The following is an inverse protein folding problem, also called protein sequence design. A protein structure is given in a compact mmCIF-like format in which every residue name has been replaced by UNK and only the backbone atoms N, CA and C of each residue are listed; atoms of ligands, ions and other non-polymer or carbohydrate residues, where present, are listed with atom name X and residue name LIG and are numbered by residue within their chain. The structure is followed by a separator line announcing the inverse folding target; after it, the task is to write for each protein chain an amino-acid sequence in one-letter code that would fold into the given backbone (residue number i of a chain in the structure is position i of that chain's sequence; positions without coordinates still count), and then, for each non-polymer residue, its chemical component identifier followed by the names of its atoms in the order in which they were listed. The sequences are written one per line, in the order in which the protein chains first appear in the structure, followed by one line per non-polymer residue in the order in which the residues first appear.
data_IF_949383779563
#
_entry.id   IF_949383779563
#
_cell.length_a   1.000
_cell.length_b   1.000
_cell.length_c   1.000
_cell.angle_alpha   90.00
_cell.angle_beta   90.00
_cell.angle_gamma   90.00
#
_symmetry.space_group_name_H-M   'P 1'
#
loop_
_entity.id
_entity.type
_entity.pdbx_description
1 polymer ?
#
# COMPACT_ATOMS: atom_id res chain seq x y z
N UNK A 1 25.56 -26.26 -69.68
CA UNK A 1 25.86 -25.93 -68.42
C UNK A 1 27.29 -24.88 -68.60
N UNK A 2 27.02 -24.14 -67.97
CA UNK A 2 27.92 -22.76 -68.03
C UNK A 2 28.59 -22.27 -66.99
N UNK A 3 29.96 -22.49 -67.12
CA UNK A 3 30.53 -21.82 -65.65
C UNK A 3 30.40 -20.42 -64.84
N UNK A 4 30.16 -19.89 -63.83
CA UNK A 4 29.41 -18.75 -63.17
C UNK A 4 30.79 -17.91 -63.38
N UNK A 5 31.64 -18.09 -63.71
CA UNK A 5 32.76 -16.93 -63.93
C UNK A 5 32.61 -16.19 -64.30
N UNK A 6 32.05 -15.41 -65.12
CA UNK A 6 32.18 -14.61 -66.13
C UNK A 6 31.56 -12.95 -66.17
N UNK A 7 30.79 -13.70 -65.50
CA UNK A 7 29.94 -11.67 -65.30
C UNK A 7 30.52 -11.10 -63.99
N UNK A 8 31.36 -11.00 -63.26
CA UNK A 8 32.48 -10.39 -62.37
C UNK A 8 33.75 -9.30 -63.09
N UNK A 9 33.62 -9.44 -64.35
CA UNK A 9 34.74 -9.00 -64.85
C UNK A 9 34.18 -7.24 -65.90
N UNK A 10 33.43 -6.92 -65.63
CA UNK A 10 33.02 -5.72 -66.46
C UNK A 10 32.47 -4.55 -64.92
N UNK A 11 33.13 -4.22 -64.07
CA UNK A 11 33.85 -3.18 -63.24
C UNK A 11 34.42 -2.09 -63.29
N UNK A 12 35.63 -1.94 -64.75
CA UNK A 12 36.69 -1.69 -64.07
C UNK A 12 36.79 -0.27 -65.35
N UNK A 13 35.75 0.26 -65.79
CA UNK A 13 35.76 1.94 -66.61
C UNK A 13 34.56 2.37 -65.92
N UNK A 14 35.23 2.96 -64.25
CA UNK A 14 34.41 3.83 -63.99
C UNK A 14 33.96 5.33 -64.73
N UNK A 15 33.21 5.75 -65.02
CA UNK A 15 33.17 7.45 -66.01
C UNK A 15 33.67 8.21 -64.95
N UNK A 16 34.42 8.95 -65.39
CA UNK A 16 35.40 10.50 -64.84
C UNK A 16 34.35 11.22 -63.55
N UNK A 17 33.50 11.58 -63.96
CA UNK A 17 32.14 12.32 -63.32
C UNK A 17 31.31 11.06 -61.97
N UNK A 18 31.17 10.27 -62.27
CA UNK A 18 30.97 9.24 -61.16
C UNK A 18 32.43 8.98 -59.75
N UNK A 19 33.60 9.13 -60.37
CA UNK A 19 34.56 9.75 -59.58
C UNK A 19 34.54 11.13 -58.66
N UNK A 20 34.33 11.89 -59.56
CA UNK A 20 34.40 13.53 -58.99
C UNK A 20 33.50 13.59 -58.13
N UNK A 21 31.86 13.00 -58.30
CA UNK A 21 30.93 12.97 -57.47
C UNK A 21 31.09 12.43 -56.25
N UNK A 22 31.78 11.28 -56.11
CA UNK A 22 32.32 10.35 -54.98
C UNK A 22 33.32 10.66 -54.33
N UNK A 23 34.08 11.97 -54.64
CA UNK A 23 35.26 12.57 -54.08
C UNK A 23 34.36 14.04 -53.43
N UNK A 24 33.70 14.58 -54.15
CA UNK A 24 32.82 15.57 -53.41
C UNK A 24 32.24 15.00 -52.37
N UNK A 25 31.51 14.11 -52.16
CA UNK A 25 30.61 13.80 -51.17
C UNK A 25 31.45 13.18 -49.68
N UNK A 26 32.42 13.03 -50.40
CA UNK A 26 33.32 12.43 -49.23
C UNK A 26 33.98 13.44 -48.55
N UNK A 27 34.39 14.45 -49.41
CA UNK A 27 34.81 15.99 -48.69
C UNK A 27 33.49 16.57 -48.06
N UNK A 28 32.25 16.54 -48.61
CA UNK A 28 30.91 17.12 -47.74
C UNK A 28 30.96 16.20 -46.44
N UNK A 29 31.36 15.12 -46.40
CA UNK A 29 30.94 13.91 -45.42
C UNK A 29 31.80 14.42 -44.40
N UNK A 30 32.95 14.86 -44.86
CA UNK A 30 34.24 15.04 -43.82
C UNK A 30 34.03 16.12 -43.33
N UNK A 31 33.59 17.05 -43.67
CA UNK A 31 33.29 18.60 -43.39
C UNK A 31 32.07 18.76 -42.46
N UNK A 32 31.39 17.99 -42.79
CA UNK A 32 30.21 18.47 -42.28
C UNK A 32 29.02 17.50 -41.37
N UNK A 33 29.97 16.03 -41.58
CA UNK A 33 29.41 14.92 -40.74
C UNK A 33 29.63 14.79 -39.35
N UNK A 34 28.97 14.49 -38.47
CA UNK A 34 29.21 13.95 -36.98
C UNK A 34 29.91 12.57 -37.21
N UNK A 35 30.60 12.66 -35.89
CA UNK A 35 30.95 11.16 -35.38
C UNK A 35 30.60 10.15 -35.18
N UNK A 36 30.49 9.15 -35.25
CA UNK A 36 30.03 8.55 -34.84
C UNK A 36 31.05 6.63 -34.74
N UNK A 37 30.63 6.25 -33.80
CA UNK A 37 31.18 4.66 -33.74
C UNK A 37 31.27 3.84 -35.05
N UNK A 38 32.96 3.61 -34.29
CA UNK A 38 33.75 3.09 -35.68
C UNK A 38 33.02 2.34 -36.32
N UNK A 39 33.44 2.39 -37.37
CA UNK A 39 33.07 1.18 -38.79
C UNK A 39 34.19 0.17 -38.95
N UNK A 40 33.98 -1.05 -39.04
CA UNK A 40 34.99 -2.17 -39.22
C UNK A 40 36.59 -1.37 -40.17
N UNK A 41 36.53 -1.29 -41.11
CA UNK A 41 37.03 -0.30 -42.17
C UNK A 41 38.12 1.20 -41.49
N UNK A 42 37.04 1.61 -40.87
CA UNK A 42 37.54 2.71 -39.85
C UNK A 42 38.66 2.06 -38.90
N UNK A 43 37.72 1.46 -37.78
CA UNK A 43 38.43 0.80 -37.19
C UNK A 43 39.89 0.32 -37.75
N UNK A 44 40.39 -0.61 -38.44
CA UNK A 44 40.84 -1.48 -38.99
C UNK A 44 42.33 0.64 -39.42
N UNK A 45 41.80 1.26 -39.78
CA UNK A 45 42.80 2.41 -40.42
C UNK A 45 42.97 3.38 -39.13
N UNK A 46 42.36 3.28 -37.66
CA UNK A 46 42.30 4.04 -37.04
C UNK A 46 41.94 5.13 -37.09
N UNK A 47 41.35 5.93 -37.88
CA UNK A 47 40.56 6.72 -38.40
C UNK A 47 39.01 7.31 -38.16
N UNK A 48 38.76 8.37 -37.63
CA UNK A 48 37.60 8.98 -37.03
C UNK A 48 36.20 8.27 -38.46
N UNK A 49 35.21 7.63 -37.74
CA UNK A 49 34.10 7.49 -38.74
C UNK A 49 33.30 8.54 -38.74
N UNK A 50 32.83 9.34 -39.64
CA UNK A 50 32.12 10.75 -39.77
C UNK A 50 30.96 10.03 -40.80
N UNK A 51 29.70 10.39 -40.48
CA UNK A 51 28.27 10.77 -41.35
C UNK A 51 27.74 11.60 -41.46
N UNK A 52 26.72 11.71 -42.25
CA UNK A 52 25.83 12.65 -42.66
C UNK A 52 24.92 12.08 -42.42
N UNK A 53 23.39 12.86 -41.92
CA UNK A 53 22.18 12.08 -42.00
C UNK A 53 21.75 11.39 -43.44
N UNK A 54 20.56 10.66 -43.50
CA UNK A 54 20.08 10.13 -44.68
C UNK A 54 21.26 9.30 -45.66
N UNK A 55 22.62 8.81 -45.13
CA UNK A 55 23.92 8.17 -46.10
C UNK A 55 24.16 7.46 -45.07
N UNK A 56 23.94 6.27 -45.62
CA UNK A 56 24.62 4.72 -44.41
C UNK A 56 25.96 4.74 -44.64
N UNK A 57 26.97 5.64 -45.18
CA UNK A 57 28.25 5.31 -45.25
C UNK A 57 28.80 6.32 -44.98
N UNK A 58 30.40 6.33 -44.43
CA UNK A 58 31.38 7.07 -44.10
C UNK A 58 32.06 7.84 -44.75
N UNK A 59 32.55 9.06 -44.69
CA UNK A 59 33.49 9.76 -45.65
C UNK A 59 34.58 8.57 -46.62
N UNK A 60 35.21 8.18 -45.39
CA UNK A 60 36.50 7.21 -45.84
C UNK A 60 36.08 5.63 -46.30
N UNK A 61 34.29 5.69 -46.29
CA UNK A 61 34.04 4.13 -46.98
C UNK A 61 33.72 4.79 -48.23
N UNK A 62 33.53 6.40 -48.60
CA UNK A 62 32.91 6.63 -49.68
C UNK A 62 34.11 6.71 -50.65
N UNK A 63 34.75 7.29 -50.31
CA UNK A 63 36.15 7.73 -50.54
C UNK A 63 36.84 6.36 -51.47
N UNK A 64 36.97 5.57 -50.24
CA UNK A 64 37.60 4.06 -50.92
C UNK A 64 36.63 3.01 -51.27
N UNK A 65 35.64 3.22 -51.64
CA UNK A 65 34.14 2.68 -52.39
C UNK A 65 34.19 1.18 -51.33
N UNK A 66 34.42 1.18 -50.61
CA UNK A 66 33.89 -0.06 -49.57
C UNK A 66 32.75 0.07 -48.53
N UNK A 67 32.29 -1.34 -48.25
CA UNK A 67 30.90 -1.19 -47.39
C UNK A 67 31.31 -0.54 -46.31
N UNK A 68 30.34 -0.43 -45.71
CA UNK A 68 30.22 0.47 -44.29
C UNK A 68 29.22 -0.14 -43.71
N UNK A 69 30.06 -0.27 -42.26
CA UNK A 69 28.89 -1.45 -41.22
C UNK A 69 28.71 -0.24 -39.96
N UNK A 70 29.38 0.81 -40.00
CA UNK A 70 29.06 2.01 -38.87
C UNK A 70 27.55 2.73 -38.67
N UNK A 71 27.22 2.59 -37.43
CA UNK A 71 25.86 3.20 -37.07
C UNK A 71 25.79 4.43 -37.71
N UNK A 72 24.27 5.27 -37.71
CA UNK A 72 24.11 6.70 -38.03
C UNK A 72 24.27 6.95 -37.32
N UNK A 73 23.86 7.11 -35.87
CA UNK A 73 23.80 7.04 -34.69
C UNK A 73 25.33 8.15 -34.13
N UNK A 74 24.80 9.54 -33.58
CA UNK A 74 26.13 9.99 -33.38
C UNK A 74 26.65 10.15 -31.65
N UNK A 75 27.60 10.21 -31.60
CA UNK A 75 28.15 9.84 -29.89
C UNK A 75 28.24 10.62 -29.13
N UNK A 76 27.78 12.01 -29.61
CA UNK A 76 27.69 13.09 -28.72
C UNK A 76 26.22 12.69 -28.28
N UNK A 77 25.50 12.67 -29.14
CA UNK A 77 23.72 12.70 -28.75
C UNK A 77 23.35 11.35 -27.97
N UNK A 78 24.29 10.21 -27.60
CA UNK A 78 24.44 9.48 -27.08
C UNK A 78 24.70 9.77 -25.79
N UNK A 79 26.18 10.38 -25.66
CA UNK A 79 26.67 11.21 -24.58
C UNK A 79 25.31 11.61 -23.71
N UNK A 80 24.93 13.22 -24.41
CA UNK A 80 23.95 13.83 -23.77
C UNK A 80 22.60 13.01 -23.30
N UNK A 81 22.12 12.38 -23.75
CA UNK A 81 21.27 11.45 -23.57
C UNK A 81 21.71 10.58 -22.06
N UNK A 82 22.68 10.36 -22.11
CA UNK A 82 22.82 9.86 -20.49
C UNK A 82 22.80 9.99 -19.34
N UNK A 83 23.92 11.98 -19.91
CA UNK A 83 23.85 12.82 -18.44
C UNK A 83 22.33 13.48 -18.55
N UNK A 84 21.71 13.04 -19.25
CA UNK A 84 20.54 14.08 -19.21
C UNK A 84 19.77 12.67 -18.14
N UNK A 85 19.43 11.44 -18.23
CA UNK A 85 18.77 10.38 -18.12
C UNK A 85 19.56 9.92 -16.76
N UNK A 86 20.99 10.35 -16.15
CA UNK A 86 21.48 10.76 -14.68
C UNK A 86 20.93 11.17 -14.24
N UNK A 87 20.88 12.18 -14.96
CA UNK A 87 20.38 13.93 -13.52
C UNK A 87 18.71 13.42 -13.67
N UNK A 88 17.79 12.85 -14.20
CA UNK A 88 16.45 12.74 -14.23
C UNK A 88 16.47 11.38 -12.47
N UNK A 89 17.27 10.43 -12.76
CA UNK A 89 17.44 9.22 -12.24
C UNK A 89 17.58 10.14 -10.85
N UNK A 90 18.78 11.15 -10.76
CA UNK A 90 18.91 12.13 -9.37
C UNK A 90 17.79 12.45 -8.50
N UNK A 91 17.03 12.76 -9.41
CA UNK A 91 15.71 13.85 -9.36
C UNK A 91 14.82 12.91 -8.46
N UNK A 92 14.51 11.80 -9.14
CA UNK A 92 13.18 10.67 -9.25
C UNK A 92 14.15 9.99 -7.72
N UNK A 93 15.58 9.68 -7.36
CA UNK A 93 15.66 9.18 -6.26
C UNK A 93 15.55 10.40 -4.88
N UNK A 94 15.00 11.34 -5.25
CA UNK A 94 15.18 12.88 -4.01
C UNK A 94 13.49 12.38 -3.46
N UNK A 95 13.15 12.54 -5.10
CA UNK A 95 11.47 12.27 -4.99
C UNK A 95 10.96 11.27 -3.64
N UNK A 96 11.50 9.89 -4.68
CA UNK A 96 11.15 8.64 -4.10
C UNK A 96 11.60 8.85 -1.95
N UNK A 97 12.67 9.52 -1.80
CA UNK A 97 12.98 9.18 -0.38
C UNK A 97 11.99 10.40 0.13
N UNK A 98 11.08 11.66 -0.28
CA UNK A 98 10.62 12.08 0.15
C UNK A 98 9.03 11.93 0.48
N UNK A 99 8.59 11.19 -0.54
CA UNK A 99 7.38 9.89 -0.55
C UNK A 99 7.62 9.10 0.19
N UNK A 100 8.93 8.59 0.57
CA UNK A 100 8.85 7.23 1.67
C UNK A 100 8.60 8.27 3.06
N UNK A 101 9.43 9.17 3.62
CA UNK A 101 9.16 9.86 4.36
C UNK A 101 8.27 10.75 4.96
N UNK A 102 6.88 10.92 3.92
CA UNK A 102 5.73 11.51 4.00
C UNK A 102 4.82 9.99 4.71
N UNK A 103 5.21 9.20 3.74
CA UNK A 103 4.37 7.70 3.92
C UNK A 103 4.52 7.35 5.34
N UNK A 104 5.96 7.57 6.19
CA UNK A 104 6.06 7.16 7.33
C UNK A 104 5.41 7.56 8.11
N UNK A 105 5.08 9.17 7.96
CA UNK A 105 4.64 9.89 9.31
C UNK A 105 3.64 9.84 9.02
N UNK A 106 2.87 9.82 7.40
CA UNK A 106 1.14 9.18 7.36
C UNK A 106 0.69 8.13 8.23
N UNK A 107 1.45 7.18 8.29
CA UNK A 107 1.12 6.04 9.04
C UNK A 107 1.52 5.90 10.23
N UNK A 108 2.19 6.65 11.02
CA UNK A 108 2.44 7.41 12.61
C UNK A 108 1.10 8.10 13.25
N UNK A 109 0.36 9.04 12.09
CA UNK A 109 -0.35 9.49 12.42
C UNK A 109 -1.99 8.32 12.70
N UNK A 110 -2.06 7.77 11.08
CA UNK A 110 -3.20 6.96 11.61
C UNK A 110 -2.95 5.97 12.49
N UNK A 111 -2.18 5.77 13.04
CA UNK A 111 -2.13 4.72 14.03
C UNK A 111 -2.46 5.37 15.48
N UNK A 112 -1.68 6.74 15.33
CA UNK A 112 -1.90 7.82 16.89
C UNK A 112 -3.83 7.48 16.80
N UNK A 113 -4.03 8.25 15.96
CA UNK A 113 -5.69 8.34 15.72
C UNK A 113 -6.52 6.93 15.67
N UNK A 114 -6.02 5.88 15.27
CA UNK A 114 -6.36 4.59 16.09
C UNK A 114 -6.74 4.19 16.98
N UNK A 115 -5.11 4.48 17.79
CA UNK A 115 -5.28 4.42 19.14
C UNK A 115 -6.62 5.06 19.97
N UNK A 116 -6.45 6.23 19.72
CA UNK A 116 -7.69 7.19 20.39
C UNK A 116 -9.16 7.21 20.00
N UNK A 117 -9.66 6.35 19.06
CA UNK A 117 -10.43 5.70 18.58
C UNK A 117 -10.92 4.75 19.60
N UNK A 118 -10.16 3.38 19.48
CA UNK A 118 -9.94 2.24 20.38
C UNK A 118 -10.25 2.64 21.88
N UNK A 119 -9.30 4.12 22.05
CA UNK A 119 -9.79 4.40 23.79
C UNK A 119 -11.49 5.20 24.01
N UNK A 120 -11.70 5.73 22.90
CA UNK A 120 -13.33 5.98 22.97
C UNK A 120 -14.07 5.07 22.82
N UNK A 121 -13.92 4.03 22.12
CA UNK A 121 -15.06 2.65 22.26
C UNK A 121 -14.95 2.53 23.11
N UNK A 122 -13.57 2.37 23.88
CA UNK A 122 -13.55 1.69 25.49
C UNK A 122 -14.05 2.58 26.30
N UNK A 123 -14.25 3.70 26.60
CA UNK A 123 -14.84 4.64 27.18
C UNK A 123 -16.20 4.44 27.15
N UNK A 124 -17.11 4.43 26.03
CA UNK A 124 -18.04 4.35 25.81
C UNK A 124 -18.89 2.91 26.21
N UNK A 125 -18.24 1.80 26.48
CA UNK A 125 -18.69 0.49 26.86
C UNK A 125 -18.31 0.54 28.48
N UNK A 126 -17.43 1.39 29.02
CA UNK A 126 -17.43 1.29 30.57
C UNK A 126 -19.07 2.31 31.23
N UNK A 127 -19.01 3.36 30.22
CA UNK A 127 -20.06 4.62 30.87
C UNK A 127 -21.37 3.35 30.07
N UNK A 128 -21.32 2.62 29.55
CA UNK A 128 -22.71 1.53 29.48
C UNK A 128 -22.56 0.58 30.52
N UNK A 129 -21.61 0.43 30.91
CA UNK A 129 -21.64 -1.03 32.19
C UNK A 129 -21.95 -0.06 33.28
N UNK A 130 -21.33 1.01 33.97
CA UNK A 130 -22.07 2.04 34.92
C UNK A 130 -23.36 2.65 35.48
N UNK A 131 -23.90 2.55 34.00
CA UNK A 131 -25.86 2.97 33.85
C UNK A 131 -25.94 1.33 34.10
N UNK A 132 -25.32 0.47 33.44
CA UNK A 132 -26.30 -0.66 34.23
C UNK A 132 -26.26 -1.11 35.51
N UNK A 133 -25.07 -0.97 36.03
CA UNK A 133 -24.91 -0.92 37.71
C UNK A 133 -25.89 -0.42 38.39
N UNK A 134 -25.67 1.34 38.23
CA UNK A 134 -26.37 1.84 38.78
C UNK A 134 -28.09 2.11 38.38
N UNK A 135 -28.39 1.16 37.67
CA UNK A 135 -30.16 0.97 36.96
C UNK A 135 -30.29 -0.39 37.63
N UNK A 136 -29.61 -1.25 38.28
CA UNK A 136 -29.51 -2.61 38.57
C UNK A 136 -29.69 -1.79 40.19
N UNK A 137 -28.47 -1.22 40.46
CA UNK A 137 -28.69 -0.71 42.07
C UNK A 137 -29.89 -0.08 42.51
N UNK A 138 -30.56 0.78 41.74
CA UNK A 138 -31.74 1.40 42.12
C UNK A 138 -32.93 0.30 42.22
N UNK A 139 -33.04 -0.34 41.05
CA UNK A 139 -33.88 -1.69 41.24
C UNK A 139 -33.55 -2.66 42.10
N UNK A 140 -32.69 -2.59 42.93
CA UNK A 140 -32.31 -3.51 44.36
C UNK A 140 -32.60 -2.72 45.12
N UNK A 141 -32.77 -1.43 45.63
CA UNK A 141 -32.99 -0.82 46.77
C UNK A 141 -34.48 -0.76 46.88
N UNK A 142 -35.37 0.02 45.54
CA UNK A 142 -36.62 -0.20 45.34
C UNK A 142 -36.93 -1.34 45.85
N UNK A 143 -36.75 -2.46 45.17
CA UNK A 143 -37.46 -3.78 45.98
C UNK A 143 -37.29 -4.05 46.98
N UNK A 144 -36.18 -3.76 48.35
CA UNK A 144 -36.21 -3.66 49.37
C UNK A 144 -36.74 -3.06 50.32
N UNK A 145 -36.65 -1.53 49.72
CA UNK A 145 -37.81 -0.83 50.30
C UNK A 145 -39.11 -1.25 50.48
N UNK A 146 -39.36 -1.65 49.36
CA UNK A 146 -41.26 -2.21 49.02
C UNK A 146 -41.81 -2.91 50.13
N UNK A 147 -40.27 -4.33 50.11
CA UNK A 147 -40.13 -5.16 51.18
C UNK A 147 -39.98 -4.85 52.76
N UNK A 148 -39.58 -3.72 52.77
CA UNK A 148 -39.74 -3.22 54.26
C UNK A 148 -40.72 -2.68 54.51
N UNK A 149 -41.70 -1.99 54.08
CA UNK A 149 -42.99 -1.02 54.01
C UNK A 149 -43.82 -2.46 54.23
N UNK A 150 -44.55 -3.34 53.30
CA UNK A 150 -45.03 -4.47 53.46
C UNK A 150 -45.00 -5.46 55.09
N UNK A 151 -42.97 -5.58 55.40
CA UNK A 151 -43.06 -5.74 56.72
C UNK A 151 -43.75 -5.09 58.22
N UNK A 152 -43.86 -3.62 57.98
CA UNK A 152 -43.77 -2.85 58.67
C UNK A 152 -45.31 -2.85 58.94
N UNK A 153 -45.84 -2.82 57.55
CA UNK A 153 -47.72 -3.12 57.84
C UNK A 153 -48.16 -4.56 58.55
N UNK A 154 -47.07 -5.74 58.03
CA UNK A 154 -47.47 -6.35 58.78
C UNK A 154 -47.57 -6.60 60.65
N UNK A 155 -46.49 -5.71 60.68
CA UNK A 155 -46.13 -5.41 62.02
C UNK A 155 -47.16 -4.84 62.77
N UNK A 156 -47.71 -3.80 62.63
CA UNK A 156 -48.60 -2.66 62.64
C UNK A 156 -49.78 -3.72 62.42
N UNK A 157 -50.48 -4.98 61.99
CA UNK A 157 -51.32 -5.04 61.63
C UNK A 157 -51.29 -6.36 62.84
N UNK A 158 -50.12 -7.00 63.53
CA UNK A 158 -50.20 -8.02 64.10
C UNK A 158 -49.82 -7.19 65.85
N UNK A 159 -49.38 -6.12 65.68
CA UNK A 159 -49.78 -5.32 66.53
C UNK A 159 -51.60 -4.71 67.41
N UNK A 160 -51.89 -3.81 66.05
CA UNK A 160 -53.25 -3.94 66.24
C UNK A 160 -53.89 -5.40 67.00
N UNK A 161 -53.96 -6.17 65.91
CA UNK A 161 -54.55 -7.52 66.53
C UNK A 161 -53.84 -7.92 68.33
N UNK A 162 -52.57 -7.96 68.44
CA UNK A 162 -52.33 -8.08 69.81
C UNK A 162 -53.00 -7.31 70.71
N UNK A 163 -53.05 -5.94 70.59
CA UNK A 163 -54.22 -5.08 71.66
C UNK A 163 -55.45 -5.42 71.38
N UNK A 164 -56.02 -5.68 70.35
CA UNK A 164 -57.56 -6.26 70.23
C UNK A 164 -57.57 -7.63 71.14
N UNK A 165 -56.33 -8.76 71.40
CA UNK A 165 -56.74 -9.76 71.61
C UNK A 165 -56.26 -9.85 73.14
N UNK A 166 -55.88 -8.17 73.58
CA UNK A 166 -55.01 -8.16 74.69
C UNK A 166 -57.03 -7.64 75.58
N UNK A 167 -57.07 -6.98 74.85
CA UNK A 167 -58.96 -6.61 75.23
C UNK A 167 -59.94 -7.60 75.34
N UNK A 168 -59.54 -8.79 74.55
CA UNK A 168 -60.27 -10.11 74.74
C UNK A 168 -59.78 -11.17 75.65
N UNK A 169 -58.76 -10.72 76.22
CA UNK A 169 -58.10 -11.97 76.98
C UNK A 169 -59.00 -12.14 78.31
N UNK A 170 -59.95 -12.61 78.64
CA UNK A 170 -60.22 -13.63 79.71
C UNK A 170 -61.18 -14.56 79.30
N UNK A 171 -60.37 -15.83 78.79
CA UNK A 171 -61.04 -17.25 78.83
C UNK A 171 -60.21 -18.60 79.33
N UNK A 172 -60.61 -18.93 80.41
CA UNK A 172 -60.15 -19.63 81.18
C UNK A 172 -59.96 -21.01 80.13
N UNK A 173 -58.53 -21.48 81.08
CA UNK A 173 -57.77 -22.63 80.26
C UNK A 173 -59.21 -24.03 81.33
N UNK A 174 -59.59 -25.20 80.81
CA UNK A 174 -59.88 -26.17 81.65
C UNK A 174 -59.23 -27.10 81.05
N UNK A 175 -59.03 -28.10 82.22
CA UNK A 175 -58.72 -29.14 82.00
C UNK A 175 -60.00 -30.26 81.97
N UNK A 176 -59.04 -31.38 81.10
CA UNK A 176 -59.39 -32.60 81.95
C UNK A 176 -59.60 -33.54 80.82
N UNK A 177 -58.71 -34.80 80.82
CA UNK A 177 -58.67 -36.59 80.77
C UNK A 177 -58.99 -37.17 79.59
N UNK A 178 -57.93 -37.44 79.60
CA UNK A 178 -57.92 -38.92 78.96
C UNK A 178 -58.88 -40.07 78.15
N UNK A 179 -58.73 -39.86 77.42
CA UNK A 179 -58.91 -41.71 77.17
C UNK A 179 -58.07 -42.33 75.84
N UNK A 180 -57.48 -43.69 76.10
CA UNK A 180 -57.03 -44.45 75.72
C UNK A 180 -57.61 -45.45 74.36
N UNK A 181 -56.65 -45.15 73.21
CA UNK A 181 -57.24 -45.97 71.84
C UNK A 181 -56.27 -46.44 70.80
N UNK A 182 -55.66 -47.67 70.99
CA UNK A 182 -54.17 -48.08 70.75
C UNK A 182 -55.07 -48.39 68.42
N UNK A 183 -53.99 -48.07 68.04
CA UNK A 183 -54.03 -49.02 66.40
C UNK A 183 -52.84 -48.76 65.65
N UNK A 184 -51.77 -49.61 65.74
CA UNK A 184 -51.51 -50.72 65.41
C UNK A 184 -51.18 -51.11 63.59
N UNK A 185 -50.23 -51.22 62.82
CA UNK A 185 -50.06 -51.45 61.52
C UNK A 185 -50.30 -51.00 60.66
N UNK A 186 -49.69 -50.71 59.68
CA UNK A 186 -48.55 -51.51 59.27
C UNK A 186 -47.54 -50.42 58.72
#
# INVERSE_FOLDING_TARGET
MIPPSSIFALRSSICPVLKESLESLAAHITKFGFEVMLCTPCFSAGTKCRIIENISRCGECVEHRRRCDGSSVPIDSLRRIGEEKDRLDRKEAVAEETLLRLQGELKEDLSQKQSAINETISLLRLRKQEKFLHDKGVHIIRRGLQSLDELKEQEKAEAEGATLAQVTGVADWPGIENTNSRISTM
#
